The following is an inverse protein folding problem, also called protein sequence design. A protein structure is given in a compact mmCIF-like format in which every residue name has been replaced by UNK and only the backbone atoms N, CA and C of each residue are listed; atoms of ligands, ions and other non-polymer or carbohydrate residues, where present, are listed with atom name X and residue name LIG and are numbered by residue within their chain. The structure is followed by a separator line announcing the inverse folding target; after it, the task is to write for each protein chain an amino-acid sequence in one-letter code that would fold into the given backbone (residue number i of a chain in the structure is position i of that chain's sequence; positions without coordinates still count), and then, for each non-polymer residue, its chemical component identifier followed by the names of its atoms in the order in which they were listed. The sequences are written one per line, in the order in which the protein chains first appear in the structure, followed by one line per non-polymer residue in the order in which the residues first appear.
data_IF_777451601382
#
_entry.id   IF_777451601382
#
_cell.length_a   1.000
_cell.length_b   1.000
_cell.length_c   1.000
_cell.angle_alpha   90.00
_cell.angle_beta   90.00
_cell.angle_gamma   90.00
#
_symmetry.space_group_name_H-M   'P 1'
#
loop_
_entity.id
_entity.type
_entity.pdbx_description
1 polymer ?
#
# COMPACT_ATOMS: atom_id res chain seq x y z
N UNK A 1 6.47 -14.37 11.19
CA UNK A 1 5.99 -12.85 10.91
C UNK A 1 4.67 -12.58 11.07
N UNK A 2 3.89 -11.60 11.57
CA UNK A 2 2.64 -10.92 12.67
C UNK A 2 1.70 -10.41 11.48
N UNK A 3 1.58 -10.68 10.03
CA UNK A 3 0.52 -9.91 9.34
C UNK A 3 0.15 -8.42 9.25
N UNK A 4 0.48 -7.20 10.58
CA UNK A 4 0.37 -6.32 10.68
C UNK A 4 1.44 -4.90 10.32
N UNK A 5 2.13 -5.14 9.46
CA UNK A 5 2.83 -4.71 8.99
C UNK A 5 2.70 -3.30 8.29
N UNK A 6 1.89 -3.88 7.19
CA UNK A 6 1.54 -2.88 6.05
C UNK A 6 -0.04 -1.90 6.85
N UNK A 7 -0.83 -2.43 7.34
CA UNK A 7 -2.05 -1.84 7.60
C UNK A 7 -1.33 -0.63 8.98
N UNK A 8 -0.12 -1.05 9.82
CA UNK A 8 0.24 0.05 11.12
C UNK A 8 1.39 0.63 10.08
N UNK A 9 1.92 0.28 9.27
CA UNK A 9 2.67 2.13 8.59
C UNK A 9 2.02 2.76 7.52
N UNK A 10 1.02 2.27 6.85
CA UNK A 10 0.08 3.37 6.16
C UNK A 10 -0.99 3.41 7.37
N UNK A 11 -1.46 3.26 8.25
CA UNK A 11 -2.40 4.51 9.18
C UNK A 11 -0.90 5.15 10.12
N UNK A 12 -0.24 4.94 10.05
CA UNK A 12 0.92 5.69 10.79
C UNK A 12 1.53 7.06 9.80
N UNK A 13 1.51 6.59 8.62
CA UNK A 13 1.52 7.39 7.99
C UNK A 13 0.59 8.34 7.47
N UNK A 14 -0.52 8.19 7.10
CA UNK A 14 -1.45 8.59 7.52
C UNK A 14 -2.77 8.36 8.02
N UNK A 15 -4.15 8.94 7.19
CA UNK A 15 -5.54 7.90 8.00
C UNK A 15 -6.06 7.64 7.22
N UNK A 16 -6.28 7.62 5.69
CA UNK A 16 -6.59 6.33 4.82
C UNK A 16 -5.88 5.92 3.80
N UNK A 17 -5.86 4.77 3.09
CA UNK A 17 -4.69 4.27 2.28
C UNK A 17 -5.65 3.44 1.39
N UNK A 18 -5.71 3.57 0.04
CA UNK A 18 -6.01 2.58 -0.75
C UNK A 18 -5.06 1.86 -1.59
N UNK A 19 -5.76 0.28 -1.29
CA UNK A 19 -4.73 -0.98 -1.32
C UNK A 19 -5.59 -1.10 -3.12
N UNK A 20 -4.88 -0.80 -4.44
CA UNK A 20 -4.98 -1.43 -5.51
C UNK A 20 -4.11 -3.16 -6.20
N UNK A 21 -4.26 -4.00 -6.72
CA UNK A 21 -3.62 -4.95 -6.89
C UNK A 21 -4.55 -6.21 -7.92
N UNK A 22 -3.77 -6.69 -9.10
CA UNK A 22 -3.65 -7.02 -9.87
C UNK A 22 -2.64 -7.78 -10.43
N UNK A 23 -3.52 -8.94 -10.19
CA UNK A 23 -2.39 -10.19 -10.64
C UNK A 23 -2.42 -10.76 -12.04
N UNK A 24 -1.39 -11.55 -12.34
CA UNK A 24 -0.94 -11.41 -13.69
C UNK A 24 -1.91 -12.79 -14.47
N UNK A 25 -3.17 -13.05 -13.87
CA UNK A 25 -3.95 -14.05 -14.37
C UNK A 25 -5.16 -13.09 -14.51
N UNK A 26 -5.33 -12.57 -13.70
CA UNK A 26 -6.48 -11.86 -12.94
C UNK A 26 -6.62 -10.41 -14.58
N UNK A 27 -7.77 -10.26 -15.10
CA UNK A 27 -8.14 -9.20 -16.03
C UNK A 27 -8.71 -8.05 -14.97
N UNK A 28 -8.98 -7.93 -13.93
CA UNK A 28 -9.58 -7.02 -13.09
C UNK A 28 -8.63 -6.26 -11.94
N UNK A 29 -8.66 -5.14 -11.68
CA UNK A 29 -7.93 -4.60 -10.93
C UNK A 29 -8.72 -5.16 -9.39
N UNK A 30 -8.75 -4.87 -7.87
CA UNK A 30 -9.15 -5.24 -6.98
C UNK A 30 -8.55 -4.27 -6.16
N UNK A 31 -9.76 -2.96 -5.66
CA UNK A 31 -9.48 -2.20 -4.47
C UNK A 31 -9.82 -2.47 -3.28
N UNK A 32 -8.57 -2.19 -2.21
CA UNK A 32 -9.76 -2.29 -0.96
C UNK A 32 -9.11 -0.94 -0.31
N UNK A 33 -10.36 -0.04 -0.01
CA UNK A 33 -9.98 1.36 1.23
C UNK A 33 -9.44 0.58 2.57
N UNK A 34 -8.98 1.55 3.43
CA UNK A 34 -8.27 1.44 4.51
C UNK A 34 -8.42 2.55 5.29
N UNK A 35 -9.74 2.97 5.69
CA UNK A 35 -10.01 4.04 6.41
C UNK A 35 -10.17 4.00 8.09
N UNK A 36 -8.90 4.91 8.97
CA UNK A 36 -9.38 5.11 10.01
C UNK A 36 -10.63 5.01 10.52
N UNK A 37 -11.40 5.87 9.93
CA UNK A 37 -12.63 6.14 10.83
C UNK A 37 -13.40 5.20 10.11
N UNK A 38 -13.55 4.69 9.26
CA UNK A 38 -14.52 3.01 9.13
C UNK A 38 -14.27 2.22 10.55
N UNK A 39 -12.41 1.88 10.51
CA UNK A 39 -11.76 0.82 11.39
C UNK A 39 -12.32 1.40 12.51
N UNK A 40 -12.73 2.82 13.42
CA UNK A 40 -13.01 3.09 14.55
C UNK A 40 -14.40 3.21 14.76
N UNK A 41 -15.26 3.05 13.76
CA UNK A 41 -16.55 3.67 13.95
C UNK A 41 -16.98 1.79 14.13
N UNK A 42 -16.92 0.84 13.80
CA UNK A 42 -16.72 -0.86 14.05
C UNK A 42 -16.16 -0.93 15.27
N UNK A 43 -15.35 -0.37 16.04
CA UNK A 43 -14.57 -0.81 17.43
C UNK A 43 -15.58 -1.12 18.26
N UNK A 44 -17.24 -0.30 18.50
CA UNK A 44 -17.42 -0.17 19.63
C UNK A 44 -18.99 -1.21 19.83
N UNK A 45 -18.89 -2.19 18.30
CA UNK A 45 -20.22 -3.09 18.30
C UNK A 45 -19.33 -4.46 18.09
N UNK A 46 -20.65 -5.84 18.75
CA UNK A 46 -20.73 -7.22 17.83
C UNK A 46 -20.49 -7.15 16.27
N UNK A 47 -19.86 -5.92 15.45
CA UNK A 47 -20.44 -6.25 14.38
C UNK A 47 -18.64 -6.76 13.85
N UNK A 48 -19.27 -7.71 12.59
CA UNK A 48 -17.71 -7.63 11.75
C UNK A 48 -16.84 -6.35 11.17
N UNK A 49 -15.67 -6.63 11.16
CA UNK A 49 -15.16 -5.14 10.45
C UNK A 49 -15.37 -5.06 9.30
N UNK A 50 -16.23 -3.62 8.89
CA UNK A 50 -16.22 -4.76 6.73
C UNK A 50 -15.47 -2.90 6.90
N UNK A 51 -14.95 -2.87 5.50
CA UNK A 51 -14.14 -1.89 4.85
C UNK A 51 -14.66 -1.66 3.32
N UNK A 52 -14.50 -0.36 2.82
CA UNK A 52 -14.97 -0.45 0.93
C UNK A 52 -13.76 -0.82 0.58
N UNK A 53 -14.49 -1.18 -0.81
CA UNK A 53 -13.59 -1.93 -1.74
C UNK A 53 -14.40 -1.65 -2.97
N UNK A 54 -14.00 -1.74 -4.11
CA UNK A 54 -14.33 -1.70 -5.57
C UNK A 54 -13.23 -2.97 -6.21
N UNK A 55 -14.26 -3.42 -7.96
CA UNK A 55 -13.74 -3.92 -8.93
C UNK A 55 -13.61 -3.01 -10.30
N UNK A 56 -12.38 -2.67 -10.55
CA UNK A 56 -12.47 -2.43 -11.92
C UNK A 56 -11.40 -2.69 -13.00
N UNK A 57 -11.51 -2.41 -14.36
CA UNK A 57 -11.07 -2.07 -15.31
C UNK A 57 -8.84 -1.68 -14.75
N UNK A 58 -8.27 -2.36 -15.23
CA UNK A 58 -7.15 -1.42 -15.19
C UNK A 58 -7.09 -0.13 -15.89
N UNK A 59 -6.51 0.99 -15.49
CA UNK A 59 -6.07 2.12 -15.73
C UNK A 59 -4.93 2.04 -17.08
N UNK A 60 -5.34 2.81 -17.59
CA UNK A 60 -3.78 2.56 -18.96
C UNK A 60 -2.55 2.96 -18.61
N UNK A 61 -2.22 3.67 -17.47
CA UNK A 61 -0.85 4.50 -16.52
C UNK A 61 -0.62 2.99 -16.11
N UNK A 62 -1.82 1.80 -15.28
CA UNK A 62 -1.73 0.63 -14.55
C UNK A 62 -0.97 -0.15 -15.56
N UNK A 63 -1.55 -0.43 -16.82
CA UNK A 63 -0.96 -1.15 -18.05
C UNK A 63 0.07 -0.51 -18.64
N UNK A 64 0.61 0.42 -18.57
CA UNK A 64 2.29 1.11 -19.26
C UNK A 64 3.01 0.67 -18.24
N UNK A 65 2.95 0.82 -17.06
CA UNK A 65 3.39 0.68 -15.89
C UNK A 65 4.54 -0.68 -15.36
N UNK A 66 3.06 -2.21 -15.78
CA UNK A 66 2.89 -3.12 -15.45
C UNK A 66 4.11 -4.17 -16.46
N UNK A 67 5.09 -3.95 -16.88
CA UNK A 67 5.81 -5.26 -17.25
C UNK A 67 5.30 -6.30 -17.56
N UNK A 68 5.08 -6.99 -16.42
CA UNK A 68 4.97 -8.58 -16.41
C UNK A 68 3.25 -8.61 -16.04
N UNK A 69 2.07 -7.98 -16.51
CA UNK A 69 0.98 -7.93 -16.28
C UNK A 69 0.28 -7.63 -14.83
N UNK A 70 1.22 -7.66 -13.84
CA UNK A 70 0.49 -7.85 -12.08
C UNK A 70 1.44 -6.15 -11.31
N UNK A 71 0.58 -5.84 -10.69
CA UNK A 71 1.14 -5.07 -9.76
C UNK A 71 0.67 -5.27 -8.69
N UNK A 72 1.02 -4.46 -7.04
CA UNK A 72 -0.26 -3.59 -6.51
C UNK A 72 0.63 -2.27 -6.04
N UNK A 73 -0.36 -1.14 -5.62
CA UNK A 73 -0.01 0.05 -5.61
C UNK A 73 -0.82 0.28 -4.36
N UNK A 74 0.00 0.93 -3.34
CA UNK A 74 -0.39 1.54 -2.26
C UNK A 74 -0.58 3.22 -2.09
N UNK A 75 -2.03 3.71 -2.21
CA UNK A 75 -1.73 4.87 -2.06
C UNK A 75 -2.41 5.71 -0.62
N UNK A 76 -1.33 6.37 -0.17
CA UNK A 76 -2.07 6.78 1.38
C UNK A 76 -2.53 8.47 1.46
N UNK A 77 -3.56 8.48 1.68
CA UNK A 77 -3.91 10.15 1.98
C UNK A 77 -3.72 10.63 2.90
N UNK A 78 -3.67 12.20 3.13
CA UNK A 78 -3.91 12.56 4.22
C UNK A 78 -2.45 12.41 5.19
N UNK A 79 -1.49 12.94 4.41
CA UNK A 79 -0.26 12.41 5.23
C UNK A 79 0.21 13.33 6.61
N UNK A 80 0.22 12.06 7.86
CA UNK A 80 0.44 13.37 9.24
C UNK A 80 1.86 14.07 9.24
N UNK A 81 2.85 13.23 8.57
CA UNK A 81 4.34 14.16 8.54
C UNK A 81 4.56 14.80 7.27
N UNK A 82 4.97 15.85 7.42
CA UNK A 82 5.80 16.84 6.18
C UNK A 82 6.98 16.16 5.91
N UNK A 83 7.68 15.22 5.03
CA UNK A 83 9.21 14.60 4.82
C UNK A 83 10.15 16.01 5.48
N UNK A 84 10.70 16.02 5.98
CA UNK A 84 11.75 16.85 6.94
C UNK A 84 12.99 16.81 5.59
N UNK A 85 13.86 15.86 5.05
CA UNK A 85 13.92 15.67 3.92
C UNK A 85 13.97 14.39 2.89
N UNK A 86 13.59 14.22 1.76
CA UNK A 86 13.89 13.21 0.68
C UNK A 86 15.00 12.32 0.83
N UNK A 87 16.05 13.02 1.12
CA UNK A 87 17.46 12.20 1.11
C UNK A 87 17.92 11.90 1.79
N UNK A 88 17.44 12.34 3.37
CA UNK A 88 17.77 11.27 4.50
C UNK A 88 17.03 10.19 4.17
N UNK A 89 15.63 10.02 3.85
CA UNK A 89 14.95 9.10 4.03
C UNK A 89 15.60 7.92 3.29
N UNK A 90 16.19 8.80 1.46
CA UNK A 90 16.65 7.85 0.64
C UNK A 90 18.26 7.06 1.29
N UNK A 91 18.89 7.72 1.80
CA UNK A 91 20.33 7.37 2.69
C UNK A 91 19.53 5.71 3.72
N UNK A 92 18.82 6.38 4.44
CA UNK A 92 18.32 5.34 5.55
C UNK A 92 17.60 4.08 4.75
N UNK A 93 16.49 4.26 3.54
CA UNK A 93 16.18 3.15 2.63
C UNK A 93 17.43 2.30 1.96
N UNK A 94 18.76 2.88 1.72
CA UNK A 94 19.51 2.39 1.07
C UNK A 94 20.57 1.48 2.49
N UNK A 95 20.83 1.95 3.53
CA UNK A 95 21.18 1.53 4.57
C UNK A 95 20.10 -0.19 4.99
N UNK A 96 19.31 0.01 5.17
CA UNK A 96 18.26 -0.87 5.70
C UNK A 96 18.24 -1.85 4.53
N UNK A 97 17.78 -1.74 3.15
CA UNK A 97 17.97 -2.73 1.83
C UNK A 97 19.01 -3.14 2.05
N UNK A 98 20.59 -2.71 2.39
CA UNK A 98 21.48 -2.68 1.54
C UNK A 98 22.38 -4.16 1.19
N UNK A 99 21.36 -5.40 2.30
CA UNK A 99 21.90 -7.16 1.37
C UNK A 99 20.89 -6.99 0.32
N UNK A 100 19.91 -6.37 -0.20
CA UNK A 100 18.87 -6.67 -1.04
C UNK A 100 19.72 -5.72 -2.14
N UNK A 101 19.71 -4.56 -2.29
CA UNK A 101 19.96 -3.91 -3.19
C UNK A 101 21.67 -4.49 -3.88
N UNK A 102 22.68 -4.96 -3.31
CA UNK A 102 23.76 -5.16 -3.63
C UNK A 102 23.63 -6.91 -4.18
N UNK A 103 22.76 -7.38 -4.26
CA UNK A 103 22.21 -8.52 -4.93
C UNK A 103 22.34 -8.63 -6.65
N UNK A 104 23.71 -7.95 -7.13
CA UNK A 104 23.87 -7.76 -8.34
C UNK A 104 25.25 -8.58 -8.52
N UNK A 105 25.39 -9.80 -9.06
CA UNK A 105 26.12 -11.13 -8.94
C UNK A 105 26.07 -12.16 -8.27
N UNK A 106 24.99 -13.00 -9.06
CA UNK A 106 24.87 -14.70 -8.78
C UNK A 106 24.68 -14.85 -10.17
#
# INVERSE_FOLDING_TARGET
MFGYGGPIASMHLGRRASVSSKTKESKKVFVLHLERESLLSCSSSQHTWKTDGSVRDPLEDEIRESTDGSFTKVEIFHPKMRSESIQQLQYQLKDIYFPYIQVSDL
#
